data_IF_758852735471
#
_entry.id   IF_758852735471
#
_cell.length_a   1.000
_cell.length_b   1.000
_cell.length_c   1.000
_cell.angle_alpha   90.00
_cell.angle_beta   90.00
_cell.angle_gamma   90.00
#
_symmetry.space_group_name_H-M   'P 1'
#
loop_
_entity.id
_entity.type
_entity.pdbx_description
1 polymer ?
#
# COMPACT_ATOMS: atom_id res chain seq x y z
N UNK A 1 16.88 -19.40 12.11
CA UNK A 1 16.93 -19.03 10.62
C UNK A 1 16.71 -17.60 10.57
N UNK A 2 17.43 -16.35 10.22
CA UNK A 2 17.12 -15.22 9.70
C UNK A 2 16.13 -14.94 8.99
N UNK A 3 15.21 -14.24 8.98
CA UNK A 3 14.35 -13.75 7.77
C UNK A 3 15.14 -12.72 6.48
N UNK A 4 14.77 -13.39 5.27
CA UNK A 4 14.72 -12.79 4.46
C UNK A 4 15.40 -11.06 4.27
N UNK A 5 16.38 -10.41 4.21
CA UNK A 5 16.58 -8.85 4.12
C UNK A 5 15.45 -8.20 3.55
N UNK A 6 14.48 -8.42 2.79
CA UNK A 6 13.32 -7.56 2.16
C UNK A 6 12.40 -7.72 3.10
N UNK A 7 11.85 -8.50 3.89
CA UNK A 7 10.96 -8.96 5.02
C UNK A 7 11.46 -7.17 5.71
N UNK A 8 12.35 -7.16 6.22
CA UNK A 8 12.73 -5.77 6.73
C UNK A 8 12.73 -4.47 6.08
N UNK A 9 13.51 -4.70 4.99
CA UNK A 9 12.70 -3.61 4.00
C UNK A 9 11.16 -2.87 3.80
N UNK A 10 10.47 -4.29 3.74
CA UNK A 10 9.31 -4.18 3.54
C UNK A 10 8.74 -3.30 5.51
N UNK A 11 8.70 -3.75 5.79
CA UNK A 11 8.38 -3.75 7.34
C UNK A 11 9.04 -2.34 7.42
N UNK A 12 9.83 -1.58 7.39
CA UNK A 12 10.68 -0.40 7.35
C UNK A 12 9.69 0.90 6.51
N UNK A 13 9.21 0.47 5.09
CA UNK A 13 8.60 0.94 4.27
C UNK A 13 7.22 1.45 4.84
N UNK A 14 6.48 0.18 5.38
CA UNK A 14 5.33 0.45 5.91
C UNK A 14 4.75 1.41 7.54
N UNK A 15 6.18 1.38 8.23
CA UNK A 15 6.39 1.60 8.84
C UNK A 15 6.50 3.44 8.66
N UNK A 16 7.36 3.73 7.92
CA UNK A 16 7.25 5.01 7.83
C UNK A 16 5.85 5.65 6.71
N UNK A 17 5.40 4.64 6.09
CA UNK A 17 3.85 5.08 5.61
C UNK A 17 3.08 5.47 6.52
N UNK A 18 3.02 4.68 7.67
CA UNK A 18 2.31 5.15 9.15
C UNK A 18 2.57 6.26 9.93
N UNK A 19 3.51 6.76 9.69
CA UNK A 19 3.95 8.15 10.34
C UNK A 19 3.89 9.52 9.28
N UNK A 20 3.48 8.99 8.26
CA UNK A 20 2.83 9.99 7.03
C UNK A 20 4.33 10.38 6.23
N UNK A 21 5.63 9.37 5.77
CA UNK A 21 6.39 9.82 5.68
C UNK A 21 6.75 9.23 4.38
N UNK A 22 6.11 9.81 3.00
CA UNK A 22 6.38 8.98 1.63
C UNK A 22 7.32 9.02 1.19
N UNK A 23 8.58 9.89 1.51
CA UNK A 23 9.53 9.87 0.92
C UNK A 23 10.40 8.60 1.57
N UNK A 24 10.29 8.24 2.36
CA UNK A 24 10.87 7.11 3.40
C UNK A 24 10.38 5.91 2.47
N UNK A 25 8.92 5.98 2.75
CA UNK A 25 8.18 4.36 2.30
C UNK A 25 7.89 4.08 0.81
N UNK A 26 8.72 5.18 0.14
CA UNK A 26 8.82 4.76 -1.23
C UNK A 26 10.34 5.20 -1.50
N UNK A 27 11.22 4.86 -0.92
CA UNK A 27 12.67 4.99 -1.52
C UNK A 27 13.18 3.85 -1.76
N UNK A 28 13.08 2.38 -1.70
CA UNK A 28 13.45 1.90 -2.92
C UNK A 28 12.19 0.84 -3.49
N UNK A 29 11.11 2.07 -4.32
CA UNK A 29 10.73 1.82 -5.79
C UNK A 29 11.58 1.88 -7.32
N UNK A 30 11.43 0.80 -7.51
CA UNK A 30 12.02 1.27 -9.25
C UNK A 30 11.37 2.45 -9.41
N UNK A 31 12.21 3.79 -10.72
CA UNK A 31 11.92 4.64 -11.40
C UNK A 31 10.56 4.25 -12.07
N UNK A 32 10.28 3.31 -12.40
CA UNK A 32 9.22 3.06 -13.20
C UNK A 32 7.92 1.84 -12.31
N UNK A 33 7.96 1.81 -11.44
CA UNK A 33 7.50 1.43 -10.27
C UNK A 33 5.77 1.08 -10.87
N UNK A 34 4.80 -0.01 -10.33
CA UNK A 34 3.74 0.46 -10.98
C UNK A 34 2.96 -0.15 -9.72
N UNK A 35 1.63 0.95 -8.53
CA UNK A 35 0.89 0.25 -7.96
C UNK A 35 -0.72 0.20 -8.42
N UNK A 36 -0.78 -1.05 -8.67
CA UNK A 36 -2.22 -1.20 -9.11
C UNK A 36 -3.07 -1.58 -8.00
N UNK A 37 -4.09 -0.62 -8.29
CA UNK A 37 -5.20 -0.76 -7.14
C UNK A 37 -6.35 -0.92 -7.99
N UNK A 38 -7.11 -1.72 -7.07
CA UNK A 38 -8.34 -2.25 -7.94
C UNK A 38 -9.45 -1.30 -7.28
N UNK A 39 -10.47 -1.28 -8.12
CA UNK A 39 -11.97 -0.71 -8.34
C UNK A 39 -12.37 0.15 -9.02
N UNK A 40 -12.80 1.23 -8.82
CA UNK A 40 -13.63 2.10 -10.30
C UNK A 40 -13.09 3.83 -9.91
N UNK A 41 -13.08 3.61 -8.66
CA UNK A 41 -12.83 5.56 -8.57
C UNK A 41 -11.44 5.72 -8.71
N UNK A 42 -11.65 7.22 -8.21
CA UNK A 42 -10.15 8.14 -9.00
C UNK A 42 -9.22 7.88 -8.76
N UNK A 43 -9.05 6.69 -7.15
CA UNK A 43 -7.53 6.16 -6.78
C UNK A 43 -7.50 5.25 -7.60
N UNK A 44 -8.31 4.79 -8.11
CA UNK A 44 -7.95 3.14 -8.49
C UNK A 44 -7.36 2.76 -10.28
N UNK A 45 -6.87 1.70 -10.32
CA UNK A 45 -6.39 1.83 -11.70
C UNK A 45 -4.87 1.55 -11.40
N UNK A 46 -3.91 1.69 -12.25
CA UNK A 46 -2.33 1.71 -12.57
C UNK A 46 -1.69 2.96 -12.39
N UNK A 47 -1.04 3.26 -11.42
CA UNK A 47 -0.27 4.09 -11.06
C UNK A 47 1.35 4.31 -10.94
N UNK A 48 1.83 4.89 -12.82
CA UNK A 48 3.01 4.18 -13.09
C UNK A 48 4.50 5.47 -12.51
N UNK A 49 5.19 5.44 -11.51
CA UNK A 49 6.07 6.28 -11.03
C UNK A 49 5.99 6.45 -9.71
N UNK A 50 7.09 7.30 -9.31
CA UNK A 50 7.46 7.73 -7.86
C UNK A 50 5.85 9.21 -7.50
N UNK A 51 5.97 9.53 -8.66
CA UNK A 51 5.47 11.35 -8.84
C UNK A 51 3.31 10.37 -8.77
N UNK A 52 3.05 9.51 -9.64
CA UNK A 52 2.46 9.17 -9.65
C UNK A 52 1.18 7.90 -8.53
N UNK A 53 2.67 7.67 -7.80
CA UNK A 53 2.59 6.70 -7.01
C UNK A 53 2.15 8.00 -5.13
N UNK A 54 3.10 8.60 -5.40
CA UNK A 54 2.87 9.63 -4.22
C UNK A 54 1.74 10.20 -4.26
N UNK A 55 1.06 10.94 -5.13
CA UNK A 55 -0.10 11.93 -5.62
C UNK A 55 -1.67 10.60 -4.90
N UNK A 56 -1.34 9.56 -5.43
CA UNK A 56 -2.42 8.57 -5.28
C UNK A 56 -2.25 7.81 -3.82
N UNK A 57 -1.18 8.22 -3.07
CA UNK A 57 -1.07 7.54 -1.43
C UNK A 57 -1.80 9.19 -0.80
N UNK A 58 -1.20 10.39 -1.43
CA UNK A 58 -1.35 11.55 -0.60
C UNK A 58 -3.22 11.63 -0.80
N UNK A 59 -3.95 11.39 -1.97
CA UNK A 59 -4.85 11.33 -1.62
C UNK A 59 -5.89 10.28 -0.69
N UNK A 60 -5.00 8.78 -0.63
CA UNK A 60 -5.51 8.09 0.42
C UNK A 60 -5.83 8.97 1.52
N UNK A 61 -4.12 9.26 1.89
CA UNK A 61 -4.54 10.78 3.19
C UNK A 61 -5.36 11.64 3.54
N UNK A 62 -5.82 12.33 2.21
CA UNK A 62 -6.78 13.50 2.32
C UNK A 62 -8.17 12.61 2.53
N UNK A 63 -8.59 11.68 1.97
CA UNK A 63 -10.24 10.76 1.60
C UNK A 63 -10.05 10.93 3.24
N UNK A 64 -8.82 10.29 4.00
CA UNK A 64 -9.12 9.65 5.38
C UNK A 64 -8.66 10.91 6.23
N UNK A 65 -8.49 11.85 6.29
CA UNK A 65 -7.95 13.09 6.95
C UNK A 65 -7.41 12.08 7.93
N UNK A 66 -6.21 11.47 7.61
CA UNK A 66 -4.91 10.95 8.07
C UNK A 66 -5.23 9.58 8.89
N UNK A 67 -6.57 9.53 9.44
CA UNK A 67 -6.94 7.95 9.84
C UNK A 67 -6.23 6.61 9.29
N UNK A 68 -5.92 6.41 8.26
CA UNK A 68 -5.97 5.58 7.67
C UNK A 68 -4.88 4.66 8.00
N UNK A 69 -4.81 3.71 8.65
CA UNK A 69 -3.65 2.48 9.05
C UNK A 69 -3.54 1.30 8.82
N UNK A 70 -2.33 1.24 8.33
CA UNK A 70 -1.68 -0.45 7.69
C UNK A 70 -1.06 -1.28 8.64
N UNK A 71 -2.27 -2.09 9.34
CA UNK A 71 -1.85 -2.91 10.26
C UNK A 71 -1.15 -4.31 10.25
N UNK A 72 0.14 -4.04 10.07
CA UNK A 72 0.90 -5.64 9.37
C UNK A 72 0.92 -6.86 10.18
N UNK A 73 -0.02 -7.73 10.24
CA UNK A 73 0.17 -9.24 10.48
C UNK A 73 1.27 -10.00 9.94
N UNK A 74 1.76 -9.71 9.01
CA UNK A 74 2.68 -11.39 8.47
C UNK A 74 3.28 -10.28 7.38
N UNK A 75 4.90 -10.47 7.17
CA UNK A 75 5.31 -10.09 5.84
C UNK A 75 6.03 -11.07 5.96
N UNK A 76 6.09 -12.37 4.55
CA UNK A 76 7.06 -12.78 3.54
C UNK A 76 7.56 -12.12 2.86
N UNK A 77 9.24 -12.59 2.48
CA UNK A 77 9.81 -12.27 1.13
C UNK A 77 10.69 -13.52 0.76
N UNK A 78 11.22 -13.22 -0.71
CA UNK A 78 12.34 -13.90 -1.35
C UNK A 78 13.14 -12.24 -2.10
N UNK A 79 13.57 -12.85 -2.81
CA UNK A 79 14.93 -12.22 -3.66
C UNK A 79 13.83 -11.30 -4.97
N UNK A 80 12.48 -12.15 -5.22
CA UNK A 80 11.72 -11.51 -6.17
C UNK A 80 10.72 -11.00 -6.03
N UNK A 81 9.81 -12.02 -4.73
CA UNK A 81 8.96 -10.66 -4.34
C UNK A 81 8.41 -10.99 -2.84
N UNK A 82 7.45 -10.01 -2.33
CA UNK A 82 7.32 -9.92 -0.97
C UNK A 82 5.26 -9.94 -0.99
N UNK A 83 5.20 -10.45 0.26
CA UNK A 83 3.65 -10.42 0.79
C UNK A 83 3.76 -10.41 2.04
N UNK A 84 2.65 -8.78 2.20
CA UNK A 84 2.32 -8.36 3.58
C UNK A 84 0.57 -8.81 3.66
N UNK A 85 0.16 -9.17 4.83
CA UNK A 85 -0.86 -9.38 5.50
C UNK A 85 -1.15 -8.60 6.16
N UNK A 86 -2.49 -8.23 6.10
CA UNK A 86 -2.47 -6.58 6.74
C UNK A 86 -3.96 -6.53 7.25
N UNK A 87 -4.06 -5.79 8.26
CA UNK A 87 -5.46 -5.21 8.53
C UNK A 87 -5.26 -3.52 7.97
N UNK A 88 -6.42 -3.05 6.74
CA UNK A 88 -6.72 -1.60 6.82
C UNK A 88 -7.69 -1.53 7.74
N UNK A 89 -7.55 -0.08 8.39
CA UNK A 89 -8.46 0.99 8.94
C UNK A 89 -8.47 2.22 8.46
N UNK A 90 -9.54 2.72 8.30
CA UNK A 90 -9.77 4.47 8.21
C UNK A 90 -11.24 4.91 8.19
N UNK A 91 -11.25 5.92 8.70
CA UNK A 91 -12.62 6.80 8.70
C UNK A 91 -12.56 8.03 7.83
N UNK A 92 -13.48 8.05 7.18
CA UNK A 92 -13.45 9.71 6.51
C UNK A 92 -14.71 10.69 7.45
N UNK A 93 -14.45 11.66 7.12
CA UNK A 93 -14.80 12.96 7.58
C UNK A 93 -16.39 12.75 7.78
N UNK A 94 -17.05 12.47 6.97
CA UNK A 94 -17.93 12.35 6.57
C UNK A 94 -18.99 11.00 7.75
N UNK A 95 -17.80 10.39 8.35
CA UNK A 95 -18.64 9.12 9.29
C UNK A 95 -18.05 7.92 9.11
N UNK A 96 -17.90 7.68 7.46
CA UNK A 96 -17.80 6.03 6.80
C UNK A 96 -16.63 5.66 7.64
N UNK A 97 -16.64 4.09 7.64
CA UNK A 97 -15.45 3.71 8.56
C UNK A 97 -15.32 2.30 7.28
N UNK A 98 -14.02 2.32 7.49
CA UNK A 98 -13.40 0.73 6.77
C UNK A 98 -12.51 -0.05 7.74
N UNK A 99 -12.33 -1.38 7.53
CA UNK A 99 -12.11 -1.91 8.34
C UNK A 99 -12.04 -3.55 7.61
N UNK A 100 -11.01 -3.95 7.00
CA UNK A 100 -10.57 -4.88 6.06
C UNK A 100 -9.83 -5.77 6.33
N UNK A 101 -9.05 -6.67 6.47
CA UNK A 101 -7.99 -7.71 5.56
C UNK A 101 -7.84 -7.29 4.61
N UNK A 102 -6.61 -7.29 4.22
CA UNK A 102 -5.73 -6.74 2.40
C UNK A 102 -4.61 -8.02 2.62
N UNK A 103 -4.54 -8.39 1.37
CA UNK A 103 -2.85 -8.52 1.03
C UNK A 103 -2.61 -7.84 -0.02
N UNK A 104 -0.60 -7.16 0.45
CA UNK A 104 -0.13 -6.81 -0.97
C UNK A 104 0.83 -7.43 -1.40
N UNK A 105 0.67 -7.68 -2.58
CA UNK A 105 1.79 -8.57 -3.57
C UNK A 105 2.82 -7.77 -3.89
N UNK A 106 4.42 -7.81 -3.68
CA UNK A 106 5.16 -6.70 -4.34
C UNK A 106 5.94 -8.04 -5.17
N UNK A 107 6.52 -6.99 -6.46
CA UNK A 107 7.67 -8.08 -6.86
C UNK A 107 9.05 -6.77 -6.75
N UNK A 108 9.66 -7.66 -6.54
CA UNK A 108 11.23 -6.99 -6.44
C UNK A 108 11.88 -7.17 -7.68
N UNK A 109 13.01 -6.56 -8.12
CA UNK A 109 13.75 -6.78 -9.04
C UNK A 109 14.96 -7.30 -8.19
N UNK A 110 16.00 -7.36 -9.09
CA UNK A 110 17.68 -7.81 -8.91
C UNK A 110 18.40 -7.27 -7.95
N UNK A 111 17.92 -5.50 -7.97
CA UNK A 111 18.29 -4.41 -7.39
C UNK A 111 17.96 -4.95 -5.57
N UNK A 112 17.17 -5.26 -5.69
CA UNK A 112 15.83 -4.99 -4.20
C UNK A 112 15.06 -3.99 -4.77
N UNK A 113 14.95 -3.34 -5.88
CA UNK A 113 13.53 -2.27 -5.65
C UNK A 113 11.97 -2.87 -5.86
N UNK A 114 11.50 -2.47 -5.63
CA UNK A 114 10.00 -2.65 -5.80
C UNK A 114 9.67 -2.32 -7.05
N UNK A 115 9.58 -2.83 -7.90
CA UNK A 115 8.87 -2.74 -9.09
C UNK A 115 6.85 -2.85 -9.65
N UNK A 116 6.42 -3.23 -8.79
CA UNK A 116 4.90 -3.57 -8.39
C UNK A 116 4.31 -3.65 -7.35
N UNK A 117 3.52 -3.44 -6.88
CA UNK A 117 2.45 -3.30 -6.04
C UNK A 117 0.92 -3.88 -6.37
N UNK A 118 0.39 -5.01 -5.90
CA UNK A 118 -0.67 -5.07 -6.45
C UNK A 118 -1.77 -5.14 -4.83
N UNK A 119 -2.47 -4.77 -4.80
CA UNK A 119 -3.42 -4.12 -3.48
C UNK A 119 -4.89 -5.47 -3.27
N UNK A 120 -5.41 -6.42 -2.99
CA UNK A 120 -5.76 -7.48 -2.67
C UNK A 120 -6.49 -7.32 -1.67
N UNK A 121 -7.67 -6.38 -1.41
CA UNK A 121 -8.77 -6.33 -0.03
C UNK A 121 -9.57 -7.84 -0.59
N UNK A 122 -9.99 -7.86 0.71
CA UNK A 122 -10.83 -9.13 1.27
C UNK A 122 -12.23 -9.24 0.74
N UNK A 123 -12.65 -7.77 0.67
CA UNK A 123 -14.01 -7.11 0.32
C UNK A 123 -13.61 -6.27 -0.89
N UNK A 124 -13.29 -6.66 -1.82
CA UNK A 124 -13.09 -5.33 -3.00
C UNK A 124 -14.06 -4.26 -3.04
N UNK A 125 -15.53 -4.90 -3.22
CA UNK A 125 -16.75 -3.77 -3.07
C UNK A 125 -16.51 -2.60 -2.19
N UNK A 126 -16.64 -3.60 -0.52
CA UNK A 126 -16.48 -2.46 0.57
C UNK A 126 -15.31 -1.55 0.10
N UNK A 127 -14.07 -2.33 -0.40
CA UNK A 127 -13.13 -1.09 -0.10
C UNK A 127 -13.17 -0.02 -1.56
N UNK A 128 -13.41 -0.52 -2.50
CA UNK A 128 -13.93 0.66 -3.34
C UNK A 128 -14.60 1.30 -3.32
N UNK A 129 -16.31 1.38 -2.71
CA UNK A 129 -16.94 2.26 -2.28
C UNK A 129 -16.57 2.85 -1.32
N UNK A 130 -15.53 2.80 -0.31
CA UNK A 130 -14.72 3.38 0.47
C UNK A 130 -13.83 4.79 0.24
N UNK A 131 -12.60 4.24 -0.75
CA UNK A 131 -12.37 4.81 -1.88
C UNK A 131 -12.55 5.66 -2.35
N UNK A 132 -14.07 5.47 -3.42
CA UNK A 132 -15.29 6.30 -3.85
C UNK A 132 -15.62 7.23 -3.61
N UNK A 133 -15.51 7.08 -2.36
CA UNK A 133 -16.22 8.75 -1.36
C UNK A 133 -18.11 8.10 -1.11
N UNK A 134 -18.17 6.57 -1.30
CA UNK A 134 -19.45 6.36 -1.27
C UNK A 134 -20.27 5.74 -0.42
#
# INVERSE_FOLDING_TARGET
MAEHPNVQRIRDAYGAFSVGDLTAALKDLAPNAVFHFNGRGPLSGDHTGVDAITAALTGTFELTAGTQMLDITKVYADDNHGVVVLRETATRPDGAMLDIDEVHVLAIDEEGRITDLWDLPSDPETHDRFFDGE
#
